data_IF_763017229088
#
_entry.id   IF_763017229088
#
_cell.length_a   1.000
_cell.length_b   1.000
_cell.length_c   1.000
_cell.angle_alpha   90.00
_cell.angle_beta   90.00
_cell.angle_gamma   90.00
#
_symmetry.space_group_name_H-M   'P 1'
#
loop_
_entity.id
_entity.type
_entity.pdbx_description
1 polymer ?
#
# COMPACT_ATOMS: atom_id res chain seq x y z
N UNK A 1 13.59 47.23 -48.27
CA UNK A 1 12.51 46.21 -48.80
C UNK A 1 12.66 45.43 -46.71
N UNK A 2 13.70 45.27 -46.41
CA UNK A 2 13.74 44.19 -45.01
C UNK A 2 13.47 45.15 -43.85
N UNK A 3 13.62 46.40 -43.95
CA UNK A 3 13.29 47.21 -42.90
C UNK A 3 11.62 47.51 -42.46
N UNK A 4 11.12 47.58 -43.51
CA UNK A 4 9.24 47.90 -43.42
C UNK A 4 9.11 45.92 -42.61
N UNK A 5 9.14 45.40 -42.80
CA UNK A 5 8.65 43.76 -42.70
C UNK A 5 9.19 43.48 -40.85
N UNK A 6 10.04 44.52 -40.37
CA UNK A 6 10.93 44.18 -39.06
C UNK A 6 10.31 45.50 -38.44
N UNK A 7 9.53 46.64 -39.14
CA UNK A 7 8.37 47.58 -38.25
C UNK A 7 7.10 46.24 -37.58
N UNK A 8 6.77 45.70 -39.23
CA UNK A 8 5.37 45.08 -38.82
C UNK A 8 5.22 44.23 -37.74
N UNK A 9 6.73 43.27 -37.94
CA UNK A 9 6.82 42.43 -37.06
C UNK A 9 6.81 43.34 -35.56
N UNK A 10 7.35 43.98 -35.30
CA UNK A 10 7.22 44.76 -34.14
C UNK A 10 6.21 45.69 -33.57
N UNK A 11 5.56 45.77 -34.30
CA UNK A 11 4.10 46.94 -34.12
C UNK A 11 3.36 45.73 -33.65
N UNK A 12 3.09 44.53 -34.60
CA UNK A 12 1.98 43.49 -34.28
C UNK A 12 2.32 42.83 -32.61
N UNK A 13 3.52 42.72 -32.10
CA UNK A 13 4.25 42.18 -31.19
C UNK A 13 3.51 43.36 -29.64
N UNK A 14 3.55 44.33 -30.14
CA UNK A 14 3.54 45.39 -29.06
C UNK A 14 2.13 45.54 -29.12
N UNK A 15 1.20 45.72 -30.23
CA UNK A 15 -0.50 45.47 -30.41
C UNK A 15 -1.03 44.48 -29.66
N UNK A 16 0.08 43.16 -29.70
CA UNK A 16 -0.31 41.45 -29.13
C UNK A 16 -0.72 41.54 -27.51
N UNK A 17 0.97 41.98 -26.76
CA UNK A 17 1.22 42.79 -26.03
C UNK A 17 0.50 43.47 -24.61
N UNK A 18 -0.05 44.63 -25.60
CA UNK A 18 -1.61 45.30 -25.34
C UNK A 18 -3.27 44.67 -24.88
N UNK A 19 -3.00 44.25 -26.02
CA UNK A 19 -4.38 43.52 -26.13
C UNK A 19 -4.48 42.42 -24.81
N UNK A 20 -3.28 41.49 -24.66
CA UNK A 20 -3.02 40.56 -23.85
C UNK A 20 -3.28 41.41 -22.47
N UNK A 21 -2.69 42.34 -22.25
CA UNK A 21 -2.88 43.39 -20.79
C UNK A 21 -4.47 44.32 -20.93
N UNK A 22 -4.87 44.34 -22.17
CA UNK A 22 -6.12 44.77 -22.23
C UNK A 22 -7.45 43.80 -21.63
N UNK A 23 -7.05 42.45 -22.07
CA UNK A 23 -7.82 41.04 -21.99
C UNK A 23 -7.36 40.86 -20.12
N UNK A 24 -5.79 41.04 -19.57
CA UNK A 24 -6.30 40.65 -18.67
C UNK A 24 -6.31 42.04 -17.60
N UNK A 25 -6.17 42.99 -17.91
CA UNK A 25 -7.26 44.02 -16.87
C UNK A 25 -8.92 43.99 -16.78
N UNK A 26 -9.83 43.86 -18.07
CA UNK A 26 -10.93 44.14 -18.10
C UNK A 26 -11.57 42.38 -18.33
N UNK A 27 -11.30 41.19 -18.29
CA UNK A 27 -11.54 40.18 -18.46
C UNK A 27 -12.26 39.18 -17.23
N UNK A 28 -12.97 39.75 -16.40
CA UNK A 28 -13.70 38.88 -15.82
C UNK A 28 -15.06 39.09 -15.96
N UNK A 29 -15.01 39.18 -17.27
CA UNK A 29 -16.85 39.20 -17.33
C UNK A 29 -16.95 38.91 -19.36
N UNK A 30 -16.15 37.98 -19.36
CA UNK A 30 -16.50 37.61 -21.16
C UNK A 30 -16.25 35.78 -21.06
N UNK A 31 -18.07 35.54 -21.01
CA UNK A 31 -18.41 34.31 -20.74
C UNK A 31 -17.63 33.51 -22.20
N UNK A 32 -17.20 31.83 -22.45
CA UNK A 32 -16.42 31.29 -23.26
C UNK A 32 -17.45 31.54 -24.52
N UNK A 33 -18.59 31.85 -24.52
CA UNK A 33 -19.77 31.80 -26.06
C UNK A 33 -18.73 32.67 -26.64
N UNK A 34 -18.44 34.50 -26.33
CA UNK A 34 -18.00 35.17 -27.66
C UNK A 34 -16.72 35.00 -28.51
N UNK A 35 -15.61 34.24 -27.79
CA UNK A 35 -14.35 34.00 -28.44
C UNK A 35 -14.45 33.78 -29.89
N UNK A 36 -15.41 32.89 -30.15
CA UNK A 36 -15.35 32.22 -31.18
C UNK A 36 -15.74 33.40 -32.74
N UNK A 37 -15.70 34.39 -32.06
CA UNK A 37 -16.40 35.36 -33.31
C UNK A 37 -15.34 35.96 -33.88
N UNK A 38 -14.30 36.16 -32.74
CA UNK A 38 -13.09 37.30 -33.56
C UNK A 38 -12.16 36.57 -33.92
N UNK A 39 -12.27 35.42 -34.07
CA UNK A 39 -11.28 34.39 -34.70
C UNK A 39 -11.72 34.09 -36.70
N UNK A 40 -12.27 34.85 -37.06
CA UNK A 40 -12.59 34.87 -38.03
C UNK A 40 -11.65 35.20 -39.50
N UNK A 41 -10.85 36.14 -39.06
CA UNK A 41 -9.76 37.01 -40.09
C UNK A 41 -8.77 36.65 -39.74
N UNK A 42 -8.18 35.62 -38.33
CA UNK A 42 -6.49 36.04 -38.43
C UNK A 42 -5.82 35.00 -39.68
N UNK A 43 -4.61 35.21 -40.54
CA UNK A 43 -4.34 34.10 -41.37
C UNK A 43 -3.97 32.94 -41.01
N UNK A 44 -3.99 31.73 -41.12
CA UNK A 44 -3.56 30.55 -40.90
C UNK A 44 -2.38 29.98 -40.19
N UNK A 45 -1.43 30.78 -39.94
CA UNK A 45 -0.34 30.63 -39.31
C UNK A 45 -0.26 31.57 -37.87
N UNK A 46 -1.25 32.63 -37.86
CA UNK A 46 -1.21 33.04 -36.19
C UNK A 46 -2.16 32.07 -35.49
N UNK A 47 -3.38 30.78 -36.00
CA UNK A 47 -3.86 30.28 -35.30
C UNK A 47 -3.39 29.09 -34.70
N UNK A 48 -2.17 28.55 -35.05
CA UNK A 48 -1.45 27.70 -34.44
C UNK A 48 -0.38 28.31 -33.33
N UNK A 49 0.14 29.38 -33.65
CA UNK A 49 0.70 29.95 -32.58
C UNK A 49 -0.29 30.46 -31.40
N UNK A 50 -1.54 31.09 -31.42
CA UNK A 50 -2.16 31.69 -30.18
C UNK A 50 -2.62 30.02 -29.46
N UNK A 51 -3.26 29.05 -29.73
CA UNK A 51 -3.52 27.38 -29.71
C UNK A 51 -2.31 27.11 -28.76
N UNK A 52 -1.19 27.25 -29.30
CA UNK A 52 0.17 26.76 -28.30
C UNK A 52 0.80 27.79 -27.31
N UNK A 53 -0.08 28.84 -27.47
CA UNK A 53 1.03 29.69 -26.48
C UNK A 53 -0.41 29.59 -25.38
N UNK A 54 -1.81 29.81 -25.85
CA UNK A 54 -2.52 29.44 -24.58
C UNK A 54 -2.80 28.08 -23.92
N UNK A 55 -2.04 26.81 -24.58
CA UNK A 55 -1.98 25.65 -23.93
C UNK A 55 -0.83 25.67 -23.26
N UNK A 56 0.48 26.67 -23.47
CA UNK A 56 1.37 26.12 -22.61
C UNK A 56 1.17 27.50 -21.47
N UNK A 57 0.54 28.21 -21.30
CA UNK A 57 -0.33 29.22 -20.50
C UNK A 57 -0.95 28.26 -19.20
N UNK A 58 -2.22 27.93 -20.23
CA UNK A 58 -3.21 27.16 -19.37
C UNK A 58 -2.34 25.68 -18.95
N UNK A 59 -1.27 25.39 -19.19
CA UNK A 59 -0.13 24.26 -18.29
C UNK A 59 0.29 25.44 -16.90
N UNK A 60 1.37 26.18 -17.62
CA UNK A 60 1.52 26.77 -16.42
C UNK A 60 0.59 27.42 -15.41
N UNK A 61 -0.46 27.98 -15.46
CA UNK A 61 -1.52 28.27 -14.64
C UNK A 61 -2.34 26.58 -14.26
N UNK A 62 -1.82 25.74 -14.22
CA UNK A 62 -2.94 24.16 -13.32
C UNK A 62 -2.08 24.77 -12.09
N UNK A 63 -3.34 24.63 -11.05
CA UNK A 63 -2.90 24.64 -9.59
C UNK A 63 -2.50 23.88 -9.11
N UNK A 64 -1.38 23.93 -8.69
CA UNK A 64 -1.22 22.47 -7.78
C UNK A 64 -2.18 21.41 -7.30
N UNK A 65 -2.14 19.98 -7.88
CA UNK A 65 -3.24 19.57 -7.80
C UNK A 65 -3.07 19.14 -6.01
N UNK A 66 -3.80 19.59 -5.31
CA UNK A 66 -3.66 18.97 -3.88
C UNK A 66 -3.85 17.48 -3.92
N UNK A 67 -2.35 16.41 -4.20
CA UNK A 67 -2.69 14.67 -3.84
C UNK A 67 -3.48 14.66 -2.34
N UNK A 68 -4.67 14.04 -2.67
CA UNK A 68 -4.88 13.71 -1.16
C UNK A 68 -4.62 12.41 -1.30
N UNK A 69 -3.27 12.82 -0.21
CA UNK A 69 -2.57 11.60 -0.20
C UNK A 69 -3.10 10.31 0.46
N UNK A 70 -3.35 9.26 -0.54
CA UNK A 70 -4.23 8.04 0.04
C UNK A 70 -3.17 7.38 1.48
N UNK A 71 -3.81 7.79 2.20
CA UNK A 71 -3.39 6.85 3.40
C UNK A 71 -3.62 5.41 3.45
N UNK A 72 -2.89 4.30 3.73
CA UNK A 72 -3.49 3.03 3.21
C UNK A 72 -3.71 2.47 5.16
N UNK A 73 -4.75 1.84 4.72
CA UNK A 73 -5.56 1.21 6.08
C UNK A 73 -4.80 0.20 6.73
N UNK A 74 -4.34 -0.15 7.79
CA UNK A 74 -3.64 -0.70 8.65
C UNK A 74 -4.56 -1.68 9.50
N UNK A 75 -4.71 -3.13 9.35
CA UNK A 75 -5.07 -3.65 10.98
C UNK A 75 -3.83 -4.20 11.55
N UNK A 76 -3.33 -4.31 13.41
CA UNK A 76 -2.45 -4.67 14.37
C UNK A 76 -2.95 -5.79 14.52
N UNK A 77 -2.28 -7.00 14.51
CA UNK A 77 -2.43 -8.42 15.42
C UNK A 77 -1.01 -8.29 16.18
N UNK A 78 -2.02 -8.78 17.30
CA UNK A 78 -0.36 -8.84 18.43
C UNK A 78 -1.51 -10.62 19.37
N UNK A 79 0.34 -11.33 19.50
CA UNK A 79 -0.13 -12.22 20.66
C UNK A 79 0.60 -12.67 21.76
N UNK A 80 0.02 -13.05 22.91
CA UNK A 80 0.98 -13.47 23.71
C UNK A 80 0.64 -14.69 24.29
N UNK A 81 1.15 -15.69 24.72
CA UNK A 81 0.63 -17.28 25.56
C UNK A 81 1.10 -16.64 27.07
N UNK A 82 0.97 -17.00 27.47
CA UNK A 82 0.69 -17.37 29.28
C UNK A 82 2.45 -17.77 29.63
N UNK A 83 2.83 -18.30 28.55
CA UNK A 83 4.18 -19.09 28.99
C UNK A 83 5.17 -18.38 27.93
N UNK A 84 4.77 -17.93 27.10
CA UNK A 84 6.00 -17.08 26.43
C UNK A 84 6.03 -15.12 27.36
N UNK A 85 5.44 -14.93 27.65
CA UNK A 85 5.50 -13.33 28.86
C UNK A 85 6.33 -14.16 29.76
N UNK A 86 6.62 -15.32 29.90
CA UNK A 86 7.63 -16.00 31.26
C UNK A 86 9.10 -16.27 30.32
N UNK A 87 9.21 -16.55 29.73
CA UNK A 87 10.14 -16.77 28.43
C UNK A 87 10.95 -16.25 27.66
N UNK A 88 10.15 -15.10 27.30
CA UNK A 88 10.49 -14.31 26.08
C UNK A 88 10.41 -12.71 26.51
N UNK A 89 9.95 -12.37 27.21
CA UNK A 89 10.09 -11.10 28.28
C UNK A 89 9.71 -9.96 27.66
N UNK A 90 8.79 -10.34 26.18
CA UNK A 90 8.39 -8.95 25.18
C UNK A 90 7.14 -9.28 25.55
N UNK A 91 6.70 -7.83 26.21
CA UNK A 91 5.24 -7.50 26.70
C UNK A 91 4.39 -6.92 25.40
N UNK A 92 2.90 -7.65 25.16
CA UNK A 92 2.24 -7.05 24.34
C UNK A 92 1.96 -5.46 24.16
N UNK A 93 3.03 -4.78 25.20
CA UNK A 93 2.95 -3.47 24.99
C UNK A 93 3.96 -3.13 23.82
N UNK A 94 5.13 -3.96 24.24
CA UNK A 94 6.33 -3.55 22.92
C UNK A 94 6.09 -3.97 21.88
N UNK A 95 5.31 -4.77 21.55
CA UNK A 95 5.25 -5.40 20.35
C UNK A 95 4.16 -4.39 19.58
N UNK A 96 2.90 -3.31 20.33
CA UNK A 96 2.12 -2.24 19.81
C UNK A 96 3.06 -0.97 19.31
N UNK A 97 3.68 -0.73 20.61
CA UNK A 97 4.58 0.70 19.94
C UNK A 97 5.26 0.28 19.01
N UNK A 98 6.30 -0.89 18.88
CA UNK A 98 7.09 -1.25 17.64
C UNK A 98 6.08 -0.98 16.32
N UNK A 99 4.72 -1.02 16.27
CA UNK A 99 3.57 -1.42 15.34
C UNK A 99 3.02 -0.03 15.06
N UNK A 100 2.56 0.49 16.16
CA UNK A 100 2.46 2.15 15.97
C UNK A 100 3.27 3.24 15.50
N UNK A 101 4.50 3.14 16.24
CA UNK A 101 5.97 3.49 15.43
C UNK A 101 6.02 3.48 13.78
N UNK A 102 5.66 2.23 13.12
CA UNK A 102 5.76 1.44 12.03
C UNK A 102 5.33 2.22 11.44
N UNK A 103 3.71 2.57 11.69
CA UNK A 103 2.90 3.02 10.98
C UNK A 103 2.99 4.45 10.93
N UNK A 104 3.19 5.54 11.95
CA UNK A 104 3.58 6.38 11.86
C UNK A 104 4.66 6.86 11.14
N UNK A 105 5.19 6.32 10.66
CA UNK A 105 6.74 6.31 10.05
C UNK A 105 6.32 6.35 8.39
N UNK A 106 5.25 5.32 8.45
CA UNK A 106 4.58 5.24 6.61
C UNK A 106 3.88 6.18 6.66
N UNK A 107 3.04 6.83 7.62
CA UNK A 107 1.43 7.40 7.59
C UNK A 107 0.66 6.80 6.94
N UNK A 108 0.45 5.34 8.30
CA UNK A 108 -0.73 4.35 7.74
C UNK A 108 -1.60 4.66 8.68
N UNK A 109 -3.03 4.54 8.62
CA UNK A 109 -4.11 4.90 8.96
C UNK A 109 -4.50 3.19 9.99
N UNK A 110 -4.52 2.97 11.52
CA UNK A 110 -4.75 1.84 12.46
C UNK A 110 -6.11 2.08 12.11
N UNK A 111 -6.96 1.16 11.95
CA UNK A 111 -7.87 0.84 11.73
C UNK A 111 -8.88 0.82 13.17
N UNK A 112 -8.17 -0.95 13.34
CA UNK A 112 -8.39 -1.78 14.56
C UNK A 112 -7.09 -2.20 14.90
N UNK A 113 -7.39 -3.04 15.94
CA UNK A 113 -5.93 -3.62 17.06
C UNK A 113 -6.84 -5.06 17.47
N UNK A 114 -6.18 -6.11 17.13
CA UNK A 114 -6.62 -7.00 17.58
C UNK A 114 -5.46 -7.92 18.49
N UNK A 115 -5.90 -8.43 19.41
CA UNK A 115 -5.13 -8.78 20.89
C UNK A 115 -5.68 -10.47 21.34
N UNK A 116 -4.89 -11.24 20.92
CA UNK A 116 -4.95 -12.47 21.58
C UNK A 116 -4.11 -12.66 22.56
N UNK A 117 -4.40 -12.15 24.13
CA UNK A 117 -3.85 -12.20 25.20
C UNK A 117 -4.19 -13.44 25.60
N UNK A 118 -2.76 -14.63 26.67
CA UNK A 118 -2.83 -15.38 27.38
C UNK A 118 -3.79 -16.66 26.76
N UNK A 119 -3.23 -16.80 25.46
CA UNK A 119 -4.22 -18.03 24.68
C UNK A 119 -2.62 -18.93 24.36
N UNK A 120 -2.97 -19.95 24.91
CA UNK A 120 -1.67 -20.95 25.21
C UNK A 120 -1.43 -21.08 23.27
N UNK A 121 -0.06 -21.19 23.01
CA UNK A 121 0.63 -21.11 22.15
C UNK A 121 0.13 -22.92 20.87
N UNK A 122 0.18 -23.06 21.77
CA UNK A 122 -0.94 -24.79 21.29
C UNK A 122 -2.30 -24.81 21.00
N UNK A 123 -3.19 -24.34 21.14
CA UNK A 123 -4.39 -23.65 20.82
C UNK A 123 -5.04 -23.24 19.04
N UNK A 124 -5.60 -24.01 18.20
CA UNK A 124 -6.24 -23.85 16.77
C UNK A 124 -6.71 -22.35 17.10
N UNK A 125 -6.38 -21.84 16.13
CA UNK A 125 -6.77 -20.21 15.79
C UNK A 125 -8.45 -20.32 15.60
N UNK A 126 -9.19 -21.14 15.80
CA UNK A 126 -10.59 -21.50 15.66
C UNK A 126 -11.00 -20.40 17.34
N UNK A 127 -10.15 -20.64 18.33
CA UNK A 127 -9.90 -20.49 19.61
C UNK A 127 -9.35 -18.61 20.01
N UNK A 128 -8.84 -17.95 19.22
CA UNK A 128 -8.35 -16.78 18.90
C UNK A 128 -8.98 -15.96 18.19
N UNK A 129 -10.36 -15.18 19.10
CA UNK A 129 -11.44 -14.31 18.83
C UNK A 129 -10.69 -13.20 18.06
N UNK A 130 -9.92 -12.66 18.66
CA UNK A 130 -9.05 -11.25 17.78
C UNK A 130 -8.94 -11.82 16.29
N UNK A 131 -8.26 -12.99 16.40
CA UNK A 131 -8.01 -13.62 14.78
C UNK A 131 -8.96 -13.83 13.93
N UNK A 132 -10.08 -14.25 14.21
CA UNK A 132 -11.55 -14.48 13.83
C UNK A 132 -12.05 -13.00 13.40
N UNK A 133 -12.37 -11.99 14.35
CA UNK A 133 -12.45 -10.75 13.90
C UNK A 133 -11.41 -9.93 13.20
N UNK A 134 -10.59 -9.80 12.94
CA UNK A 134 -9.34 -9.53 11.83
C UNK A 134 -9.52 -10.41 10.90
N UNK A 135 -10.37 -11.49 10.69
CA UNK A 135 -10.45 -12.28 9.14
C UNK A 135 -11.53 -11.72 8.59
N UNK A 136 -12.58 -11.40 9.66
CA UNK A 136 -13.92 -10.65 9.22
C UNK A 136 -13.64 -9.14 8.66
N UNK A 137 -12.81 -8.27 9.53
CA UNK A 137 -12.72 -7.36 8.60
C UNK A 137 -11.88 -7.43 7.62
N UNK A 138 -10.92 -8.35 7.59
CA UNK A 138 -10.54 -8.52 5.89
C UNK A 138 -11.44 -8.93 5.31
N UNK A 139 -12.44 -9.62 5.03
CA UNK A 139 -13.42 -9.76 4.36
C UNK A 139 -14.48 -8.95 4.55
N UNK A 140 -14.51 -7.85 5.02
CA UNK A 140 -15.42 -6.66 4.68
C UNK A 140 -14.59 -5.45 4.36
N UNK A 141 -13.45 -5.84 3.71
CA UNK A 141 -12.17 -4.93 3.35
C UNK A 141 -12.17 -3.48 4.17
N UNK A 142 -12.10 -3.64 5.19
CA UNK A 142 -11.63 -2.71 6.05
C UNK A 142 -10.32 -2.36 6.67
N UNK A 143 -10.00 -3.82 5.93
CA UNK A 143 -7.97 -3.42 6.26
C UNK A 143 -7.72 -3.45 4.67
N UNK A 144 -6.48 -3.32 4.41
CA UNK A 144 -5.72 -3.26 3.05
C UNK A 144 -4.30 -3.80 3.37
N UNK A 145 -3.82 -3.41 4.70
CA UNK A 145 -2.69 -4.13 5.06
C UNK A 145 -2.59 -4.56 6.42
N UNK A 146 -2.16 -5.91 6.75
CA UNK A 146 -2.07 -6.97 8.36
C UNK A 146 -0.83 -6.75 8.64
N UNK A 147 -0.51 -6.19 9.60
CA UNK A 147 0.92 -5.87 10.35
C UNK A 147 0.69 -6.80 11.35
N UNK A 148 2.33 -7.50 12.01
CA UNK A 148 2.14 -7.94 13.13
C UNK A 148 4.11 -7.94 13.14
N UNK A 149 4.46 -8.48 14.59
CA UNK A 149 5.49 -8.16 14.64
C UNK A 149 7.02 -9.17 14.08
N UNK A 150 6.44 -10.61 13.81
CA UNK A 150 6.70 -11.68 13.69
C UNK A 150 5.90 -12.86 13.38
N UNK A 151 6.88 -13.58 12.60
CA UNK A 151 5.61 -14.56 11.83
C UNK A 151 4.84 -15.75 12.80
N UNK A 152 5.68 -16.23 14.02
CA UNK A 152 5.39 -16.83 15.13
C UNK A 152 4.03 -16.37 15.97
N UNK A 153 3.90 -14.96 15.57
CA UNK A 153 2.49 -14.04 16.43
C UNK A 153 1.48 -14.44 15.43
N UNK A 154 1.50 -14.96 14.37
CA UNK A 154 0.33 -15.09 13.31
C UNK A 154 0.01 -16.31 13.27
N UNK A 155 0.76 -17.48 12.67
CA UNK A 155 0.66 -19.01 12.32
C UNK A 155 1.39 -19.55 13.34
N UNK A 156 1.28 -20.82 13.86
CA UNK A 156 2.36 -21.81 14.37
C UNK A 156 2.89 -22.69 12.98
N UNK A 157 1.49 -23.33 12.77
CA UNK A 157 1.64 -24.08 11.42
C UNK A 157 1.89 -23.65 10.05
N UNK A 158 1.99 -24.72 8.82
CA UNK A 158 2.30 -24.34 7.53
C UNK A 158 0.57 -24.38 7.14
N UNK A 159 -0.28 -25.63 7.35
CA UNK A 159 -1.35 -26.10 7.50
C UNK A 159 -2.16 -24.75 8.08
N UNK A 160 -1.95 -24.30 9.17
CA UNK A 160 -2.81 -23.07 10.21
C UNK A 160 -2.38 -21.80 9.07
N UNK A 161 -1.74 -21.66 8.35
CA UNK A 161 -1.23 -20.52 7.37
C UNK A 161 -2.19 -20.35 5.96
N UNK A 162 -2.72 -21.70 5.61
CA UNK A 162 -3.35 -21.85 4.67
C UNK A 162 -4.69 -21.47 4.74
N UNK A 163 -5.09 -21.86 5.89
CA UNK A 163 -6.34 -22.03 5.96
C UNK A 163 -6.60 -20.77 6.28
N UNK A 164 -5.85 -19.91 7.21
CA UNK A 164 -6.06 -18.30 7.39
C UNK A 164 -6.15 -17.47 6.22
N UNK A 165 -5.14 -17.51 5.77
CA UNK A 165 -5.00 -17.13 4.54
C UNK A 165 -6.05 -17.00 3.35
N UNK A 166 -6.55 -17.99 3.49
CA UNK A 166 -7.72 -18.54 2.51
C UNK A 166 -9.33 -17.85 2.68
N UNK A 167 -8.98 -16.85 3.69
CA UNK A 167 -10.12 -16.56 4.24
C UNK A 167 -10.16 -14.88 4.42
N UNK A 168 -8.65 -14.58 4.83
CA UNK A 168 -8.48 -12.93 4.40
C UNK A 168 -8.57 -12.48 3.13
N UNK A 169 -9.03 -12.92 2.29
CA UNK A 169 -9.62 -12.08 0.57
C UNK A 169 -8.29 -11.30 -0.10
N UNK A 170 -7.17 -11.87 0.01
CA UNK A 170 -6.16 -11.39 -0.54
C UNK A 170 -5.64 -10.26 0.20
N UNK A 171 -6.09 -9.77 1.39
CA UNK A 171 -5.45 -8.98 1.88
C UNK A 171 -4.08 -9.54 2.42
N UNK A 172 -2.83 -8.47 1.74
CA UNK A 172 -1.37 -8.77 1.77
C UNK A 172 -1.08 -8.60 3.40
N UNK A 173 -0.12 -9.33 4.08
CA UNK A 173 0.45 -9.12 5.56
C UNK A 173 1.77 -8.51 5.62
N UNK A 174 2.40 -8.17 6.45
CA UNK A 174 4.23 -7.94 7.19
C UNK A 174 4.34 -8.12 8.12
N UNK A 175 5.64 -8.92 8.30
CA UNK A 175 6.01 -8.50 9.82
C UNK A 175 7.32 -7.63 9.55
N UNK A 176 6.79 -7.04 10.86
CA UNK A 176 7.70 -5.74 11.43
C UNK A 176 9.44 -6.03 11.82
N UNK A 177 9.84 -7.27 12.47
CA UNK A 177 10.85 -7.20 12.41
C UNK A 177 11.40 -8.26 11.83
N UNK A 178 11.11 -8.95 10.79
CA UNK A 178 11.36 -10.03 9.88
C UNK A 178 11.21 -9.11 8.40
N UNK A 179 11.85 -9.76 7.48
CA UNK A 179 11.68 -9.20 6.17
C UNK A 179 10.62 -10.62 5.43
N UNK A 180 9.66 -10.78 5.79
CA UNK A 180 8.83 -11.38 5.79
C UNK A 180 7.30 -10.51 5.23
N UNK A 181 6.40 -10.54 3.78
CA UNK A 181 5.77 -9.89 3.61
C UNK A 181 4.95 -10.75 2.47
N UNK A 182 3.91 -10.18 2.07
CA UNK A 182 2.90 -10.78 0.95
C UNK A 182 2.38 -9.57 0.10
N UNK A 183 2.89 -8.42 0.16
CA UNK A 183 2.42 -7.05 -0.47
C UNK A 183 3.44 -7.47 -1.83
N UNK A 184 4.14 -7.48 -1.91
CA UNK A 184 5.00 -7.67 -2.90
C UNK A 184 5.11 -8.67 -3.93
N UNK A 185 6.28 -9.05 -4.87
CA UNK A 185 6.20 -10.45 -5.63
C UNK A 185 7.48 -11.09 -5.08
N UNK A 186 8.48 -9.92 -4.57
CA UNK A 186 9.34 -10.52 -4.05
C UNK A 186 9.00 -11.25 -2.37
N UNK A 187 8.56 -10.04 -2.09
CA UNK A 187 8.16 -11.00 -0.41
C UNK A 187 7.72 -12.05 -0.74
N UNK A 188 6.61 -12.21 -1.45
CA UNK A 188 5.56 -13.61 -1.36
C UNK A 188 6.81 -14.67 -2.16
N UNK A 189 7.40 -14.57 -2.77
CA UNK A 189 8.85 -15.04 -3.33
C UNK A 189 9.22 -16.57 -2.38
N UNK A 190 9.67 -15.11 -1.70
CA UNK A 190 10.85 -15.25 -0.20
C UNK A 190 9.29 -15.76 0.55
N UNK A 191 8.37 -16.12 1.22
CA UNK A 191 7.67 -16.26 1.85
C UNK A 191 7.18 -17.92 1.77
N UNK A 192 6.91 -18.25 0.44
CA UNK A 192 7.01 -19.45 -0.53
C UNK A 192 8.00 -20.71 0.00
N UNK A 193 9.38 -19.93 -0.45
CA UNK A 193 10.61 -20.58 -0.14
C UNK A 193 10.54 -20.68 1.28
N UNK A 194 10.43 -20.06 2.25
CA UNK A 194 10.42 -20.71 3.41
C UNK A 194 9.05 -21.75 4.23
N UNK A 195 8.40 -21.44 3.10
CA UNK A 195 7.17 -22.32 3.89
C UNK A 195 7.78 -23.64 3.54
N UNK A 196 8.00 -23.64 1.98
CA UNK A 196 8.46 -25.08 1.59
C UNK A 196 9.33 -25.48 2.32
N UNK A 197 10.26 -24.72 2.92
CA UNK A 197 11.64 -25.41 3.66
C UNK A 197 10.77 -25.67 4.78
N UNK A 198 9.98 -25.01 5.41
CA UNK A 198 9.31 -25.67 7.12
C UNK A 198 8.45 -26.77 7.08
N UNK A 199 7.79 -27.22 5.69
CA UNK A 199 7.23 -28.05 5.36
C UNK A 199 8.45 -29.25 5.47
N UNK A 200 9.09 -29.37 4.35
CA UNK A 200 10.23 -30.36 3.94
C UNK A 200 10.98 -30.80 5.33
N UNK A 201 10.77 -29.96 6.83
CA UNK A 201 11.54 -29.97 7.83
C UNK A 201 10.37 -30.73 8.66
N UNK A 202 9.10 -30.42 8.22
CA UNK A 202 8.15 -31.17 9.27
C UNK A 202 7.96 -32.23 8.75
N UNK A 203 7.84 -33.08 7.21
CA UNK A 203 8.34 -34.27 7.27
C UNK A 203 9.59 -35.09 7.31
N UNK A 204 10.31 -34.62 7.27
CA UNK A 204 11.45 -35.08 7.75
C UNK A 204 11.53 -35.58 9.15
N UNK A 205 10.94 -34.44 10.10
CA UNK A 205 11.11 -35.17 11.46
C UNK A 205 10.01 -36.08 11.71
N UNK A 206 9.05 -36.12 10.59
CA UNK A 206 8.08 -37.11 10.91
C UNK A 206 8.18 -38.60 10.28
N UNK A 207 9.32 -38.50 9.42
CA UNK A 207 9.60 -39.96 8.85
C UNK A 207 10.57 -40.30 9.90
N UNK A 208 11.54 -39.58 10.84
CA UNK A 208 12.42 -39.82 11.95
C UNK A 208 12.05 -40.35 12.87
N UNK A 209 10.34 -39.91 12.87
CA UNK A 209 9.85 -40.25 14.35
C UNK A 209 9.52 -41.47 14.15
N UNK A 210 8.95 -41.99 12.60
CA UNK A 210 8.55 -43.18 12.23
C UNK A 210 9.39 -44.20 12.81
N UNK A 211 10.52 -44.16 11.73
CA UNK A 211 11.42 -44.82 12.03
C UNK A 211 12.28 -45.02 13.72
N UNK A 212 12.54 -44.48 14.58
CA UNK A 212 12.08 -45.18 15.55
C UNK A 212 10.80 -45.65 16.11
N UNK A 213 9.61 -45.73 15.86
CA UNK A 213 9.10 -46.65 16.51
C UNK A 213 8.89 -47.65 16.06
N UNK A 214 8.74 -47.86 14.70
CA UNK A 214 9.42 -49.16 13.82
C UNK A 214 10.58 -49.60 14.54
N UNK A 215 11.83 -49.45 15.05
CA UNK A 215 12.75 -49.95 15.35
C UNK A 215 12.19 -50.35 16.72
N UNK A 216 11.39 -49.52 18.17
CA UNK A 216 10.65 -49.87 19.14
C UNK A 216 9.79 -51.24 19.40
N UNK A 217 9.46 -50.89 18.07
CA UNK A 217 8.23 -51.92 18.21
C UNK A 217 8.70 -53.51 17.68
N UNK A 218 9.95 -53.73 16.91
CA UNK A 218 11.03 -54.78 16.18
C UNK A 218 11.45 -54.93 17.42
N UNK A 219 11.90 -54.18 18.52
CA UNK A 219 12.48 -54.52 19.59
C UNK A 219 11.56 -55.38 20.79
N UNK A 220 10.88 -55.13 20.54
CA UNK A 220 9.56 -55.60 21.21
C UNK A 220 9.31 -56.81 21.12
N UNK A 221 9.15 -57.36 19.85
CA UNK A 221 8.78 -58.73 19.46
C UNK A 221 9.64 -59.33 19.37
N UNK A 222 11.21 -59.25 19.57
CA UNK A 222 11.77 -60.12 19.94
C UNK A 222 12.49 -60.09 21.19
#
# INVERSE_FOLDING_TARGET
>A
MFFVLLYFYSFSFVLMYLFCIFVYLFGTFISYHSASIYAINFPRIFRHILTFSLASLMMQLRPPRKECMYMKKVGLYVRVSTQEQKLHGISIENQLDALQKYCKEKEYIIVATYNDAGISAHVSYKKRPALLQMIQDCQEQKIELLLFTRLDRFFRSVEDYYLVLSQMEKVPWKAIWENYETETSDGQLRVNIMLSIAEAEAARTSEKIKSIMDYKGNAAIT
#
